data_IF_733113179718
#
_entry.id   IF_733113179718
#
_cell.length_a   1.000
_cell.length_b   1.000
_cell.length_c   1.000
_cell.angle_alpha   90.00
_cell.angle_beta   90.00
_cell.angle_gamma   90.00
#
_symmetry.space_group_name_H-M   'P 1'
#
loop_
_entity.id
_entity.type
_entity.pdbx_description
1 polymer ?
#
# COMPACT_ATOMS: atom_id res chain seq x y z
N UNK A 1 10.67 25.18 13.00
CA UNK A 1 10.39 24.71 11.12
C UNK A 1 11.73 24.99 10.52
N UNK A 2 11.92 26.24 10.42
CA UNK A 2 13.32 26.14 9.43
C UNK A 2 14.25 25.47 9.50
N UNK A 3 14.99 25.40 10.00
CA UNK A 3 16.49 23.82 10.62
C UNK A 3 16.21 22.91 10.13
N UNK A 4 14.94 22.18 10.48
CA UNK A 4 14.65 20.93 9.65
C UNK A 4 14.32 20.53 7.78
N UNK A 5 13.75 21.83 7.86
CA UNK A 5 13.65 22.05 6.47
C UNK A 5 14.81 22.49 5.05
N UNK A 6 16.16 22.96 6.03
CA UNK A 6 17.34 23.24 5.63
C UNK A 6 17.95 21.83 5.80
N UNK A 7 18.15 20.85 6.65
CA UNK A 7 18.41 19.71 6.99
C UNK A 7 18.15 18.79 5.66
N UNK A 8 16.47 18.45 5.46
CA UNK A 8 16.44 17.84 4.97
C UNK A 8 16.70 18.45 3.12
N UNK A 9 16.99 19.84 2.64
CA UNK A 9 17.27 20.40 1.70
C UNK A 9 18.40 19.97 1.73
N UNK A 10 19.53 20.32 2.21
CA UNK A 10 20.91 19.70 2.32
C UNK A 10 21.03 17.69 1.92
N UNK A 11 20.39 17.04 2.82
CA UNK A 11 20.38 15.81 2.60
C UNK A 11 20.13 15.30 1.37
N UNK A 12 19.09 15.83 0.69
CA UNK A 12 18.42 16.08 -0.72
C UNK A 12 19.61 16.06 -1.50
N UNK A 13 20.53 17.49 -1.35
CA UNK A 13 21.09 18.08 -2.04
C UNK A 13 22.41 17.01 -2.17
N UNK A 14 22.74 16.39 -1.24
CA UNK A 14 23.96 15.78 -0.94
C UNK A 14 23.61 13.97 -1.84
N UNK A 15 22.40 13.79 -1.74
CA UNK A 15 21.78 12.47 -2.38
C UNK A 15 22.42 12.84 -3.93
N UNK A 16 21.77 13.70 -4.45
CA UNK A 16 21.72 14.50 -5.59
C UNK A 16 23.30 14.24 -6.15
N UNK A 17 24.57 14.22 -5.12
CA UNK A 17 25.48 14.78 -5.71
C UNK A 17 26.31 13.32 -5.92
N UNK A 18 25.90 12.30 -5.66
CA UNK A 18 26.33 10.77 -5.61
C UNK A 18 25.68 10.03 -6.71
N UNK A 19 24.81 10.34 -7.49
CA UNK A 19 23.87 9.68 -8.38
C UNK A 19 24.80 9.78 -9.97
N UNK A 20 25.20 8.50 -10.47
CA UNK A 20 26.06 8.46 -11.84
C UNK A 20 25.02 8.92 -12.81
N UNK A 21 23.65 8.23 -12.80
CA UNK A 21 22.87 8.25 -13.64
C UNK A 21 21.23 8.15 -12.75
N UNK A 22 20.40 9.00 -13.21
CA UNK A 22 19.03 9.23 -12.92
C UNK A 22 18.04 9.44 -13.52
N UNK A 23 16.71 8.73 -13.66
CA UNK A 23 15.45 9.05 -14.13
C UNK A 23 14.56 9.83 -13.59
N UNK A 24 13.64 10.59 -13.59
CA UNK A 24 12.56 10.93 -13.25
C UNK A 24 11.33 10.25 -14.52
N UNK A 25 10.35 9.97 -13.68
CA UNK A 25 9.30 9.55 -14.33
C UNK A 25 7.93 10.40 -13.60
N UNK A 26 6.75 10.77 -14.52
CA UNK A 26 5.44 11.62 -14.22
C UNK A 26 4.60 9.91 -14.93
N UNK A 27 3.36 10.14 -13.75
CA UNK A 27 2.51 9.44 -14.38
C UNK A 27 1.36 9.26 -13.92
N UNK A 28 0.17 8.40 -14.13
CA UNK A 28 -0.76 8.00 -13.71
C UNK A 28 -0.94 6.72 -13.23
N UNK A 29 -1.81 6.15 -12.65
CA UNK A 29 -2.46 4.99 -12.28
C UNK A 29 -3.65 4.97 -11.88
N UNK A 30 -4.08 3.56 -11.89
CA UNK A 30 -5.34 2.56 -11.28
C UNK A 30 -5.31 1.32 -11.33
N UNK A 31 -6.23 0.93 -10.46
CA UNK A 31 -6.04 -0.42 -10.01
C UNK A 31 -7.34 -0.65 -9.03
N UNK A 32 -7.38 -2.10 -8.51
CA UNK A 32 -7.87 -2.97 -7.33
C UNK A 32 -7.06 -2.42 -6.08
N UNK A 33 -8.37 -2.60 -4.67
CA UNK A 33 -8.00 -2.82 -3.65
C UNK A 33 -8.61 -3.62 -3.02
N UNK A 34 -8.39 -4.79 -2.72
CA UNK A 34 -9.55 -5.91 -1.42
C UNK A 34 -9.12 -5.80 -0.34
N UNK A 35 -9.46 -5.15 0.93
CA UNK A 35 -9.69 -4.84 1.99
C UNK A 35 -9.85 -5.98 2.85
N UNK A 36 -9.42 -6.02 4.25
CA UNK A 36 -9.42 -7.08 5.27
C UNK A 36 -9.46 -5.78 6.66
N UNK A 37 -10.40 -6.20 7.01
CA UNK A 37 -10.78 -5.37 8.71
C UNK A 37 -10.57 -6.66 9.66
N UNK A 38 -9.33 -6.34 10.01
CA UNK A 38 -9.27 -6.75 11.59
C UNK A 38 -9.82 -6.20 13.22
N UNK A 39 -11.19 -6.60 13.61
CA UNK A 39 -12.05 -5.78 14.36
C UNK A 39 -12.38 -6.97 15.28
N UNK A 40 -11.65 -6.87 16.54
CA UNK A 40 -11.71 -7.88 17.98
C UNK A 40 -13.21 -7.60 18.66
N UNK A 41 -13.87 -6.86 18.12
CA UNK A 41 -15.66 -6.92 18.49
C UNK A 41 -16.24 -7.60 17.38
N UNK A 42 -16.39 -7.14 16.00
CA UNK A 42 -16.80 -7.87 15.01
C UNK A 42 -16.46 -9.26 15.11
N UNK A 43 -14.90 -10.09 15.08
CA UNK A 43 -14.38 -11.40 15.37
C UNK A 43 -15.53 -12.05 16.45
N UNK A 44 -15.50 -11.77 17.34
CA UNK A 44 -16.59 -12.14 18.52
C UNK A 44 -18.11 -12.47 18.21
N UNK A 45 -18.51 -11.58 17.21
CA UNK A 45 -19.71 -11.38 17.09
C UNK A 45 -20.17 -12.64 16.33
N UNK A 46 -20.89 -13.55 16.43
CA UNK A 46 -21.17 -14.49 15.83
C UNK A 46 -22.21 -14.33 14.53
N UNK A 47 -22.70 -13.00 14.41
CA UNK A 47 -23.99 -12.65 13.42
C UNK A 47 -22.97 -12.17 12.47
N UNK A 48 -21.79 -11.81 12.40
CA UNK A 48 -21.05 -11.65 11.02
C UNK A 48 -19.52 -12.84 10.28
N UNK A 49 -20.15 -12.76 9.24
CA UNK A 49 -19.05 -13.35 8.41
C UNK A 49 -18.24 -12.91 7.11
N UNK A 50 -16.95 -12.56 7.01
CA UNK A 50 -16.10 -11.71 6.32
C UNK A 50 -16.64 -11.74 4.95
N UNK A 51 -16.87 -10.67 4.10
CA UNK A 51 -17.01 -11.20 2.28
C UNK A 51 -15.84 -10.26 2.26
N UNK A 52 -15.03 -10.66 1.20
CA UNK A 52 -13.70 -9.99 0.43
C UNK A 52 -14.61 -9.51 -1.06
N UNK A 53 -13.99 -8.35 -0.97
CA UNK A 53 -14.55 -7.80 -2.59
C UNK A 53 -13.20 -6.97 -3.02
N UNK A 54 -13.04 -6.81 -4.25
CA UNK A 54 -12.07 -6.19 -4.91
C UNK A 54 -13.35 -4.65 -5.31
N UNK A 55 -12.48 -3.34 -4.93
CA UNK A 55 -12.73 -2.24 -4.73
C UNK A 55 -12.08 -1.75 -5.69
N UNK A 56 -12.86 -0.34 -6.98
CA UNK A 56 -11.59 0.22 -8.27
C UNK A 56 -11.46 0.85 -7.32
N UNK A 57 -10.11 1.14 -7.21
CA UNK A 57 -9.40 3.00 -7.03
C UNK A 57 -9.19 3.49 -8.00
N UNK A 58 -9.59 4.62 -7.92
CA UNK A 58 -9.46 6.46 -8.84
C UNK A 58 -8.32 6.37 -9.36
N UNK A 59 -8.62 6.83 -10.37
CA UNK A 59 -6.64 7.28 -10.98
C UNK A 59 -6.13 8.39 -10.00
N UNK A 60 -4.96 7.80 -9.94
CA UNK A 60 -4.12 8.93 -8.94
C UNK A 60 -2.64 8.76 -10.09
N UNK A 61 -1.78 9.94 -9.15
CA UNK A 61 -0.69 10.11 -9.54
C UNK A 61 0.02 9.78 -8.80
N UNK A 62 1.59 9.42 -10.27
CA UNK A 62 2.63 9.01 -9.40
C UNK A 62 3.60 9.86 -10.10
N UNK A 63 4.85 10.02 -9.09
CA UNK A 63 6.11 11.06 -9.55
C UNK A 63 7.16 9.94 -8.88
N UNK A 64 8.21 9.16 -9.95
CA UNK A 64 9.30 8.46 -9.64
C UNK A 64 10.46 8.83 -9.92
N UNK A 65 11.21 8.67 -8.84
CA UNK A 65 12.94 9.02 -9.57
C UNK A 65 13.77 7.28 -9.03
N UNK A 66 14.31 6.45 -10.46
CA UNK A 66 15.48 5.62 -10.41
C UNK A 66 16.53 6.30 -10.57
N UNK A 67 17.54 5.10 -9.62
CA UNK A 67 18.75 5.59 -9.76
C UNK A 67 19.30 4.14 -10.26
N UNK A 68 20.29 3.74 -10.14
CA UNK A 68 20.97 2.15 -10.39
C UNK A 68 20.38 1.22 -9.94
N UNK A 69 20.35 1.38 -8.55
CA UNK A 69 20.32 0.01 -7.91
C UNK A 69 18.45 0.23 -6.64
N UNK A 70 18.10 1.75 -6.60
CA UNK A 70 17.27 1.94 -6.22
C UNK A 70 16.03 2.64 -6.64
N UNK A 71 15.30 2.71 -6.43
CA UNK A 71 14.66 4.15 -6.70
C UNK A 71 13.59 4.77 -5.36
N UNK A 72 12.58 5.85 -5.19
CA UNK A 72 11.37 6.29 -4.63
C UNK A 72 10.83 6.49 -5.62
N UNK A 73 9.30 6.01 -4.91
CA UNK A 73 7.88 6.85 -5.72
C UNK A 73 7.08 7.35 -4.54
N UNK A 74 6.76 8.45 -5.01
CA UNK A 74 5.57 9.33 -4.33
C UNK A 74 4.44 9.22 -5.17
N UNK A 75 3.25 8.77 -5.10
CA UNK A 75 2.22 7.95 -5.82
C UNK A 75 0.38 8.42 -4.67
N UNK A 76 0.60 9.99 -4.35
CA UNK A 76 -1.18 10.59 -4.24
C UNK A 76 -2.03 9.87 -4.92
N UNK A 77 -3.29 9.06 -4.29
CA UNK A 77 -4.47 8.72 -4.94
C UNK A 77 -5.53 8.47 -3.76
N UNK A 78 -6.81 8.57 -4.31
CA UNK A 78 -7.76 7.98 -3.16
C UNK A 78 -8.40 6.56 -3.06
N UNK A 79 -8.00 6.13 -1.80
CA UNK A 79 -8.22 4.50 -1.62
C UNK A 79 -9.80 4.37 -0.88
N UNK A 80 -9.96 3.03 -1.16
CA UNK A 80 -11.28 2.72 -0.65
C UNK A 80 -10.51 1.68 0.48
N UNK A 81 -10.90 1.82 1.48
CA UNK A 81 -10.64 1.22 3.00
C UNK A 81 -12.04 0.77 3.21
N UNK A 82 -11.80 -0.99 4.35
CA UNK A 82 -12.98 -1.45 4.68
C UNK A 82 -13.55 -2.29 3.83
N UNK A 83 -13.67 -3.46 5.17
CA UNK A 83 -14.40 -4.90 4.55
C UNK A 83 -16.09 -4.56 4.58
N UNK A 84 -16.54 -5.56 3.87
CA UNK A 84 -17.98 -5.76 4.08
C UNK A 84 -18.37 -7.39 4.78
N UNK A 85 -19.35 -7.37 5.82
CA UNK A 85 -19.63 -8.93 6.25
C UNK A 85 -20.79 -9.08 6.04
N UNK A 86 -21.43 -10.01 5.35
CA UNK A 86 -22.45 -10.65 5.58
C UNK A 86 -23.39 -11.00 7.32
N UNK A 87 -24.43 -10.42 7.06
CA UNK A 87 -25.51 -10.76 8.44
C UNK A 87 -25.67 -12.05 8.05
N UNK A 88 -25.74 -12.59 9.06
CA UNK A 88 -25.73 -14.35 9.30
C UNK A 88 -26.63 -14.84 10.07
N UNK A 89 -27.89 -15.49 9.85
CA UNK A 89 -28.30 -16.08 11.08
C UNK A 89 -28.50 -17.48 11.46
N UNK A 90 -29.06 -17.99 12.55
CA UNK A 90 -28.33 -18.84 13.07
C UNK A 90 -28.47 -20.58 12.04
N UNK A 91 -28.89 -20.38 11.29
CA UNK A 91 -28.58 -21.59 10.36
C UNK A 91 -27.76 -21.32 9.34
N UNK A 92 -26.72 -20.31 9.49
CA UNK A 92 -25.52 -19.86 8.51
C UNK A 92 -26.32 -19.40 7.29
N UNK A 93 -27.35 -18.97 6.78
CA UNK A 93 -27.86 -18.56 5.68
C UNK A 93 -27.55 -16.63 5.73
N UNK A 94 -27.14 -16.26 5.05
CA UNK A 94 -26.98 -14.83 4.70
C UNK A 94 -28.39 -13.72 4.27
N UNK A 95 -28.38 -12.97 5.41
CA UNK A 95 -29.39 -11.99 5.68
C UNK A 95 -29.32 -11.02 5.21
N UNK A 96 -28.25 -10.04 5.15
CA UNK A 96 -28.16 -9.00 5.52
C UNK A 96 -26.37 -8.59 4.89
N UNK A 97 -26.47 -7.45 4.74
CA UNK A 97 -24.95 -6.65 5.37
C UNK A 97 -24.67 -5.82 6.16
N UNK A 98 -23.35 -5.69 6.52
CA UNK A 98 -22.67 -4.84 7.83
C UNK A 98 -21.41 -4.12 6.75
N UNK A 99 -22.00 -2.81 6.19
CA UNK A 99 -20.75 -2.33 5.38
C UNK A 99 -19.48 -1.33 6.04
N UNK A 100 -18.62 -1.40 5.68
CA UNK A 100 -17.85 -0.02 6.13
C UNK A 100 -17.21 0.23 4.86
N UNK A 101 -17.29 1.51 4.98
CA UNK A 101 -17.06 2.33 3.81
C UNK A 101 -16.00 3.49 4.51
N UNK A 102 -15.06 3.78 4.14
CA UNK A 102 -13.45 4.50 4.14
C UNK A 102 -13.20 4.98 3.23
N UNK A 103 -13.07 5.88 2.92
CA UNK A 103 -11.93 6.64 1.69
C UNK A 103 -11.28 7.63 2.40
N UNK A 104 -9.93 7.51 1.90
CA UNK A 104 -9.04 8.28 2.62
C UNK A 104 -8.53 9.02 0.80
N UNK A 105 -7.38 9.67 1.25
CA UNK A 105 -6.54 10.74 0.11
C UNK A 105 -5.13 10.06 1.25
N UNK A 106 -4.82 9.19 0.29
CA UNK A 106 -3.59 8.68 0.79
C UNK A 106 -2.44 9.08 -0.51
N UNK A 107 -1.24 9.04 0.73
CA UNK A 107 0.08 9.34 -0.13
C UNK A 107 1.13 8.72 0.45
N UNK A 108 1.20 7.64 -0.73
CA UNK A 108 2.59 6.49 -0.55
C UNK A 108 3.37 7.71 -0.91
N UNK A 109 4.79 7.48 -0.03
CA UNK A 109 6.05 7.29 -0.21
C UNK A 109 6.84 6.10 -0.10
N UNK A 110 7.60 5.24 -1.13
CA UNK A 110 8.06 4.27 -1.83
C UNK A 110 9.18 3.92 -1.91
N UNK A 111 10.14 3.26 -1.16
CA UNK A 111 11.40 2.95 -1.74
C UNK A 111 11.23 1.70 -2.37
N UNK A 112 11.80 1.50 -3.37
CA UNK A 112 12.16 0.69 -4.75
C UNK A 112 13.94 0.14 -4.63
N UNK A 113 13.74 -0.74 -4.30
CA UNK A 113 15.03 -1.81 -4.98
C UNK A 113 14.87 -2.66 -5.60
N UNK A 114 16.39 -2.43 -6.73
CA UNK A 114 15.76 -3.69 -7.90
C UNK A 114 16.27 -4.75 -7.92
N UNK A 115 15.57 -5.78 -7.97
CA UNK A 115 15.93 -7.20 -7.85
C UNK A 115 16.76 -7.28 -9.18
N UNK A 116 15.37 -6.79 -10.52
CA UNK A 116 16.56 -7.37 -11.39
C UNK A 116 16.33 -5.80 -12.69
N UNK A 117 17.05 -5.74 -13.42
CA UNK A 117 17.39 -4.42 -13.70
C UNK A 117 17.97 -4.96 -14.94
N UNK A 118 17.08 -4.81 -16.33
CA UNK A 118 17.53 -4.95 -17.45
C UNK A 118 17.01 -3.95 -18.43
N UNK A 119 17.27 -3.84 -19.78
CA UNK A 119 17.50 -2.52 -20.13
C UNK A 119 15.88 -1.76 -20.41
N UNK A 120 14.73 -2.86 -20.86
CA UNK A 120 13.34 -2.49 -20.94
C UNK A 120 12.24 -3.35 -19.53
N UNK A 121 13.56 -4.24 -18.60
CA UNK A 121 12.63 -4.40 -17.69
C UNK A 121 13.08 -4.50 -16.29
N UNK A 122 12.18 -3.70 -15.44
CA UNK A 122 12.75 -3.67 -14.03
C UNK A 122 11.83 -4.51 -12.92
N UNK A 123 12.33 -5.40 -11.85
CA UNK A 123 11.45 -6.10 -11.13
C UNK A 123 12.59 -5.75 -9.92
N UNK A 124 11.01 -4.82 -9.19
CA UNK A 124 12.40 -4.16 -7.54
C UNK A 124 10.93 -4.77 -6.79
N UNK A 125 11.48 -4.46 -5.24
CA UNK A 125 10.64 -4.91 -4.09
C UNK A 125 10.81 -4.01 -3.98
N UNK A 126 9.58 -3.54 -3.50
CA UNK A 126 8.86 -2.21 -2.21
C UNK A 126 8.73 -2.22 -0.64
N UNK A 127 9.29 -0.72 -0.11
CA UNK A 127 8.47 -0.52 1.04
C UNK A 127 8.33 0.74 0.95
N UNK A 128 6.72 1.04 1.50
CA UNK A 128 6.26 2.13 1.74
C UNK A 128 5.37 2.65 3.39
N UNK A 129 6.00 4.03 3.17
CA UNK A 129 5.18 4.88 4.43
C UNK A 129 3.82 5.25 3.77
N UNK A 130 2.42 6.06 4.06
CA UNK A 130 1.48 6.27 3.56
C UNK A 130 0.56 7.10 4.55
N UNK A 131 0.64 8.27 4.65
CA UNK A 131 0.43 8.84 5.75
C UNK A 131 -0.94 9.30 4.69
N UNK A 132 -2.19 9.59 5.34
CA UNK A 132 -3.72 9.41 4.91
C UNK A 132 -4.42 10.25 5.71
N UNK A 133 -5.20 10.94 4.98
CA UNK A 133 -6.06 11.65 5.25
C UNK A 133 -8.14 11.28 4.96
N UNK A 134 -8.43 10.94 5.90
CA UNK A 134 -9.81 10.36 6.00
C UNK A 134 -10.77 11.68 5.22
N UNK A 135 -11.55 11.15 4.27
CA UNK A 135 -12.26 11.91 3.02
C UNK A 135 -13.85 11.71 3.71
N UNK A 136 -13.67 10.54 3.82
CA UNK A 136 -15.35 9.92 4.05
C UNK A 136 -15.11 8.72 4.75
N UNK A 137 -16.27 8.56 5.53
CA UNK A 137 -16.39 7.46 6.66
C UNK A 137 -17.64 7.20 7.07
N UNK A 138 -18.12 5.90 6.86
CA UNK A 138 -19.26 5.38 7.10
C UNK A 138 -19.52 3.78 7.72
N UNK A 139 -20.12 3.54 8.75
CA UNK A 139 -20.47 1.72 8.58
C UNK A 139 -22.19 1.36 8.53
N UNK A 140 -22.37 0.89 7.82
CA UNK A 140 -23.73 0.84 7.64
C UNK A 140 -24.67 -0.85 8.03
N UNK A 141 -25.53 -1.38 8.52
CA UNK A 141 -25.86 -2.80 8.73
C UNK A 141 -27.54 -2.26 7.90
N UNK A 142 -28.04 -3.52 7.24
CA UNK A 142 -28.91 -4.00 6.31
C UNK A 142 -29.23 -5.48 7.18
N UNK A 143 -30.47 -5.87 7.23
CA UNK A 143 -30.54 -7.51 7.46
C UNK A 143 -32.70 -7.59 7.08
N UNK A 144 -32.66 -8.75 7.01
CA UNK A 144 -34.05 -8.94 6.46
C UNK A 144 -34.82 -9.63 7.82
N UNK A 145 -35.96 -9.48 8.01
CA UNK A 145 -36.01 -10.62 9.20
C UNK A 145 -35.57 -11.94 9.05
N UNK A 146 -34.84 -12.11 10.16
CA UNK A 146 -34.89 -13.59 10.34
C UNK A 146 -33.91 -13.39 12.23
N UNK A 147 -33.67 -14.76 12.49
CA UNK A 147 -33.05 -14.90 13.98
C UNK A 147 -31.79 -15.11 13.60
N UNK A 148 -31.01 -14.22 14.28
CA UNK A 148 -29.47 -14.07 14.33
C UNK A 148 -29.40 -14.61 16.28
N UNK A 149 -28.02 -14.86 16.17
CA UNK A 149 -27.28 -15.58 17.35
C UNK A 149 -26.78 -14.10 17.71
N UNK A 150 -27.38 -13.39 18.54
CA UNK A 150 -26.78 -12.23 18.97
C UNK A 150 -25.91 -13.15 20.80
N UNK A 151 -24.65 -12.05 20.80
CA UNK A 151 -23.53 -12.49 21.99
C UNK A 151 -24.45 -11.99 23.27
N UNK A 152 -24.00 -13.06 24.58
CA UNK A 152 -24.83 -12.90 25.48
C UNK A 152 -24.39 -11.42 25.97
N UNK A 153 -23.45 -10.96 25.92
CA UNK A 153 -23.40 -9.34 26.20
C UNK A 153 -24.31 -8.24 25.93
N UNK A 154 -25.21 -8.71 24.74
CA UNK A 154 -26.13 -7.81 24.11
C UNK A 154 -27.64 -8.12 24.78
N UNK A 155 -27.75 -9.36 24.62
CA UNK A 155 -29.70 -9.83 25.76
C UNK A 155 -29.73 -8.81 26.52
N UNK A 156 -29.29 -8.44 27.40
CA UNK A 156 -30.06 -7.26 28.59
C UNK A 156 -30.62 -6.20 27.95
N UNK A 157 -29.81 -5.65 26.53
CA UNK A 157 -30.56 -4.78 25.81
C UNK A 157 -31.63 -4.88 24.89
N UNK A 158 -32.00 -6.24 24.60
CA UNK A 158 -32.63 -6.28 23.60
C UNK A 158 -33.91 -5.41 23.27
N UNK A 159 -34.18 -4.51 22.47
CA UNK A 159 -35.23 -3.83 21.74
C UNK A 159 -36.41 -5.32 22.42
N UNK A 160 -37.69 -4.08 22.76
CA UNK A 160 -39.46 -4.89 22.84
C UNK A 160 -39.43 -5.70 21.83
N UNK A 161 -39.76 -5.65 20.56
CA UNK A 161 -39.87 -5.90 19.26
C UNK A 161 -38.80 -7.07 18.67
N UNK A 162 -38.05 -7.33 19.54
CA UNK A 162 -37.17 -8.60 19.96
C UNK A 162 -37.83 -10.15 20.40
N UNK A 163 -37.97 -11.16 19.80
CA UNK A 163 -38.27 -12.25 20.44
C UNK A 163 -36.76 -13.25 20.70
N UNK A 164 -36.80 -13.36 21.81
CA UNK A 164 -35.86 -14.44 22.57
C UNK A 164 -36.15 -15.87 22.12
N UNK A 165 -36.15 -16.72 21.48
CA UNK A 165 -36.27 -18.25 20.93
C UNK A 165 -34.46 -19.28 21.97
N UNK A 166 -34.80 -20.26 22.01
CA UNK A 166 -33.52 -21.44 22.68
C UNK A 166 -32.39 -20.95 21.41
N UNK A 167 -32.57 -21.16 20.57
CA UNK A 167 -31.06 -21.12 19.56
C UNK A 167 -31.28 -19.44 19.26
N UNK A 168 -31.81 -18.50 19.26
CA UNK A 168 -31.27 -17.17 18.54
C UNK A 168 -32.39 -16.18 19.42
N UNK A 169 -32.45 -15.23 18.86
CA UNK A 169 -33.32 -13.87 18.55
C UNK A 169 -34.16 -13.48 17.36
N UNK A 170 -35.30 -14.02 17.11
CA UNK A 170 -36.45 -13.12 15.99
C UNK A 170 -36.06 -11.85 15.76
N UNK A 171 -35.73 -11.71 14.89
CA UNK A 171 -35.45 -9.65 14.82
C UNK A 171 -36.18 -9.64 13.59
N UNK A 172 -36.61 -8.13 13.61
CA UNK A 172 -37.62 -7.51 12.60
C UNK A 172 -36.29 -7.02 11.52
N UNK A 173 -36.82 -6.59 9.99
CA UNK A 173 -36.13 -6.28 9.21
C UNK A 173 -35.85 -4.91 9.69
N UNK A 174 -33.95 -4.94 8.99
CA UNK A 174 -33.79 -3.13 9.08
C UNK A 174 -33.02 -2.96 7.57
N UNK A 175 -33.86 -1.74 7.13
CA UNK A 175 -33.35 -1.67 5.79
C UNK A 175 -32.22 -0.79 5.75
N UNK A 176 -31.79 0.35 6.17
CA UNK A 176 -30.52 0.57 7.06
C UNK A 176 -30.52 1.15 8.34
N UNK A 177 -29.58 0.93 8.87
CA UNK A 177 -29.30 1.16 10.55
C UNK A 177 -27.62 2.08 10.23
N UNK A 178 -27.59 3.08 10.86
CA UNK A 178 -26.16 3.83 10.87
C UNK A 178 -25.89 3.39 11.70
N UNK A 179 -24.15 2.80 11.92
CA UNK A 179 -23.23 2.07 13.03
C UNK A 179 -22.59 3.29 13.43
N UNK A 180 -21.86 3.45 12.67
CA UNK A 180 -20.70 5.12 12.83
C UNK A 180 -20.94 5.61 11.29
N UNK A 181 -20.39 7.06 11.54
CA UNK A 181 -19.89 8.26 11.03
C UNK A 181 -19.02 8.88 10.49
N UNK A 182 -18.51 9.89 9.73
CA UNK A 182 -16.96 10.39 9.82
C UNK A 182 -16.39 10.73 11.21
N UNK A 183 -17.14 11.17 11.64
CA UNK A 183 -17.05 11.84 13.22
C UNK A 183 -16.49 10.85 14.14
N UNK A 184 -17.09 9.56 13.68
CA UNK A 184 -16.81 8.62 14.64
C UNK A 184 -15.18 7.77 14.44
N UNK A 185 -14.32 8.54 13.23
CA UNK A 185 -13.43 7.95 12.61
C UNK A 185 -12.15 9.14 13.05
N UNK A 186 -10.95 8.25 13.04
CA UNK A 186 -10.01 9.37 12.85
C UNK A 186 -9.74 10.04 11.54
N UNK A 187 -9.36 11.38 11.77
CA UNK A 187 -9.10 12.06 10.67
C UNK A 187 -7.74 11.64 9.80
N UNK A 188 -6.43 11.58 10.28
CA UNK A 188 -5.94 10.57 10.22
C UNK A 188 -5.45 9.44 9.97
N UNK A 189 -4.27 8.75 9.05
CA UNK A 189 -3.92 7.05 9.40
C UNK A 189 -2.84 7.08 9.36
N UNK A 190 -1.99 6.39 9.04
CA UNK A 190 -0.66 6.02 8.43
C UNK A 190 -0.67 4.04 8.23
N UNK A 191 -0.44 4.22 6.73
CA UNK A 191 0.04 2.67 6.74
C UNK A 191 1.09 2.38 6.06
N UNK A 192 1.54 1.60 6.70
CA UNK A 192 2.88 0.90 6.48
C UNK A 192 2.65 -0.05 5.10
N UNK A 193 3.49 -0.31 3.79
CA UNK A 193 3.00 -0.81 2.82
C UNK A 193 4.62 -2.12 2.52
N UNK A 194 4.03 -3.21 1.64
CA UNK A 194 5.33 -3.76 1.21
C UNK A 194 5.08 -4.56 -0.03
N UNK A 195 5.70 -4.40 -1.25
CA UNK A 195 5.21 -5.79 -2.31
C UNK A 195 6.44 -5.43 -3.72
N UNK A 196 5.70 -5.53 -4.63
CA UNK A 196 6.91 -5.59 -5.53
C UNK A 196 6.27 -4.65 -6.66
N UNK A 197 7.79 -4.26 -7.86
CA UNK A 197 6.89 -3.37 -8.79
C UNK A 197 7.41 -4.10 -9.82
N UNK A 198 6.58 -4.24 -11.16
CA UNK A 198 7.24 -4.59 -12.45
C UNK A 198 7.13 -3.43 -12.80
N UNK A 199 8.27 -2.69 -13.50
CA UNK A 199 8.51 -1.68 -14.78
C UNK A 199 8.99 -2.26 -16.00
N UNK A 200 8.52 -1.73 -17.06
CA UNK A 200 8.70 -2.20 -18.54
C UNK A 200 8.76 -0.78 -19.61
N UNK A 201 9.57 -0.63 -20.30
CA UNK A 201 10.32 0.12 -20.95
C UNK A 201 9.49 0.12 -21.82
N UNK A 202 8.40 0.69 -22.49
CA UNK A 202 7.84 0.24 -23.88
C UNK A 202 8.23 1.18 -25.20
N UNK A 203 8.90 2.20 -24.85
CA UNK A 203 9.94 3.03 -25.82
C UNK A 203 11.04 4.24 -24.82
N UNK A 204 11.86 4.80 -25.74
CA UNK A 204 12.28 5.51 -25.11
C UNK A 204 11.85 6.69 -24.07
N UNK A 205 10.57 6.74 -23.87
CA UNK A 205 10.07 7.91 -22.96
C UNK A 205 8.95 7.45 -22.49
N UNK A 206 8.46 6.24 -22.55
CA UNK A 206 7.28 5.63 -21.86
C UNK A 206 7.39 4.52 -21.22
N UNK A 207 7.07 4.23 -19.88
CA UNK A 207 6.77 3.40 -19.15
C UNK A 207 5.70 2.80 -18.66
N UNK A 208 5.32 1.54 -18.90
CA UNK A 208 3.75 1.07 -17.98
C UNK A 208 4.82 0.20 -16.83
N UNK A 209 3.80 0.29 -15.77
CA UNK A 209 4.33 -0.02 -14.53
C UNK A 209 3.44 -1.00 -13.83
N UNK A 210 3.33 -2.49 -13.24
CA UNK A 210 2.62 -3.05 -12.73
C UNK A 210 3.26 -2.87 -10.97
N UNK A 211 1.82 -2.43 -9.98
CA UNK A 211 2.27 -2.78 -8.69
C UNK A 211 1.79 -3.33 -7.79
N UNK A 212 2.32 -4.73 -6.84
CA UNK A 212 1.38 -4.93 -6.10
C UNK A 212 2.17 -4.88 -4.57
N UNK A 213 0.77 -4.17 -3.65
CA UNK A 213 1.20 -4.26 -2.58
C UNK A 213 0.15 -4.61 -1.46
N UNK A 214 1.15 -4.83 -0.58
CA UNK A 214 0.12 -5.01 0.76
C UNK A 214 0.18 -4.19 2.06
N UNK A 215 -0.74 -3.72 2.45
CA UNK A 215 -0.78 -2.49 3.22
C UNK A 215 -1.31 -2.45 4.28
N UNK A 216 -0.83 -1.95 5.76
CA UNK A 216 -1.09 -2.30 7.04
C UNK A 216 -1.05 -1.08 8.17
N UNK A 217 -2.37 -0.66 8.37
CA UNK A 217 -3.22 0.56 9.10
C UNK A 217 -2.41 0.69 10.12
N UNK A 218 -1.67 1.52 10.67
CA UNK A 218 -0.70 1.75 12.00
C UNK A 218 -1.16 2.21 12.97
N UNK A 219 -2.55 2.88 12.66
CA UNK A 219 -3.27 3.03 14.09
C UNK A 219 -4.63 2.72 13.89
N UNK A 220 -5.60 2.39 15.24
CA UNK A 220 -6.81 2.12 15.45
C UNK A 220 -7.69 3.08 14.62
N UNK A 221 -8.82 3.17 13.34
CA UNK A 221 -9.48 3.93 12.71
C UNK A 221 -10.31 4.94 13.50
N UNK A 222 -11.33 3.85 14.28
CA UNK A 222 -11.79 4.71 15.32
C UNK A 222 -11.31 5.94 16.49
N UNK A 223 -12.28 6.96 16.52
CA UNK A 223 -11.74 7.85 17.50
C UNK A 223 -11.62 7.21 18.83
N UNK A 224 -11.20 7.94 19.86
CA UNK A 224 -10.86 6.94 21.19
C UNK A 224 -12.16 7.33 22.14
N UNK A 225 -12.84 9.02 21.38
CA UNK A 225 -14.40 8.76 22.30
C UNK A 225 -15.32 7.59 22.07
N UNK A 226 -15.24 7.30 20.72
CA UNK A 226 -16.38 6.25 20.06
C UNK A 226 -15.67 5.19 20.52
N UNK A 227 -14.32 4.88 20.81
CA UNK A 227 -14.00 3.64 21.30
C UNK A 227 -14.63 3.39 22.73
N UNK A 228 -14.31 4.63 23.67
CA UNK A 228 -14.87 4.32 24.86
C UNK A 228 -16.72 4.18 25.00
N UNK A 229 -16.94 4.89 24.21
CA UNK A 229 -18.33 4.85 24.30
C UNK A 229 -18.81 3.43 24.07
N UNK A 230 -18.56 2.80 23.18
CA UNK A 230 -18.57 1.18 23.12
C UNK A 230 -18.24 0.64 24.03
N UNK A 231 -17.37 0.80 24.94
CA UNK A 231 -16.71 0.04 26.46
C UNK A 231 -17.88 0.40 27.42
N UNK A 232 -18.54 0.96 27.21
CA UNK A 232 -19.79 1.98 28.45
C UNK A 232 -20.88 1.55 28.22
N UNK A 233 -21.31 1.45 27.15
CA UNK A 233 -22.49 1.20 26.26
C UNK A 233 -22.24 0.43 25.22
N UNK A 234 -22.77 -0.92 25.84
CA UNK A 234 -23.32 -1.78 24.17
C UNK A 234 -23.64 -1.42 23.49
N UNK A 235 -23.71 -1.78 22.42
CA UNK A 235 -24.60 -1.66 21.42
C UNK A 235 -25.11 -2.85 20.87
N UNK A 236 -25.96 -2.32 20.18
CA UNK A 236 -27.14 -3.78 19.99
C UNK A 236 -26.29 -4.21 18.57
N UNK A 237 -25.77 -3.74 17.57
CA UNK A 237 -25.03 -4.62 16.64
C UNK A 237 -23.55 -4.10 16.07
N UNK A 238 -22.83 -3.77 17.72
CA UNK A 238 -21.78 -3.47 17.70
C UNK A 238 -20.61 -3.51 19.11
N UNK A 239 -19.77 -4.46 19.13
CA UNK A 239 -18.88 -5.01 20.44
C UNK A 239 -17.92 -4.10 20.64
N UNK A 240 -17.29 -3.80 21.63
CA UNK A 240 -16.26 -3.30 22.00
C UNK A 240 -14.91 -4.16 21.66
N UNK A 241 -14.20 -3.28 20.53
CA UNK A 241 -12.79 -3.87 20.32
C UNK A 241 -11.84 -3.00 19.62
N UNK A 242 -10.88 -3.08 19.83
CA UNK A 242 -10.00 -2.47 18.39
C UNK A 242 -9.71 -2.89 17.11
N UNK A 243 -9.92 -1.89 16.17
CA UNK A 243 -9.92 -2.34 14.94
C UNK A 243 -8.62 -2.04 14.16
N UNK A 244 -8.00 -2.62 13.13
CA UNK A 244 -6.97 -2.65 11.81
C UNK A 244 -7.45 -3.06 10.59
N UNK A 245 -6.93 -1.79 10.36
CA UNK A 245 -7.35 -2.07 8.38
C UNK A 245 -5.91 -2.13 7.75
N UNK A 246 -6.41 -3.32 6.67
CA UNK A 246 -5.18 -3.95 5.75
C UNK A 246 -5.87 -3.84 4.71
N UNK A 247 -4.98 -3.53 3.53
CA UNK A 247 -5.93 -3.74 2.03
C UNK A 247 -4.42 -4.16 1.37
N UNK A 248 -4.85 -5.04 0.50
CA UNK A 248 -4.14 -5.77 -0.83
C UNK A 248 -4.44 -4.66 -1.77
N UNK A 249 -3.41 -4.09 -2.66
CA UNK A 249 -3.88 -3.52 -3.90
C UNK A 249 -2.59 -3.96 -5.18
N UNK A 250 -3.66 -3.77 -6.53
CA UNK A 250 -3.02 -4.51 -7.89
C UNK A 250 -2.87 -3.09 -7.98
N UNK A 251 -2.11 -2.50 -8.94
CA UNK A 251 -2.42 -1.64 -9.76
C UNK A 251 -1.22 -1.45 -11.11
N UNK A 252 -1.68 -0.72 -12.09
CA UNK A 252 -1.26 -0.63 -13.52
C UNK A 252 -1.06 0.98 -13.98
N UNK A 253 0.02 1.57 -14.18
CA UNK A 253 0.33 2.77 -14.41
C UNK A 253 0.81 3.15 -15.56
N UNK A 254 1.03 4.22 -16.00
CA UNK A 254 1.97 4.44 -17.30
C UNK A 254 2.26 6.00 -16.79
N UNK A 255 3.46 6.28 -17.31
CA UNK A 255 4.01 7.15 -16.94
C UNK A 255 5.53 7.34 -18.12
N UNK A 256 5.54 8.55 -18.32
CA UNK A 256 6.89 9.42 -18.80
C UNK A 256 7.99 9.41 -18.06
N UNK A 257 9.06 9.09 -18.69
CA UNK A 257 10.35 9.30 -17.93
C UNK A 257 11.61 9.98 -19.17
N UNK A 258 12.29 10.54 -18.00
CA UNK A 258 13.48 11.48 -18.33
C UNK A 258 14.22 10.97 -18.15
N UNK A 259 16.11 10.52 -18.54
CA UNK A 259 17.12 9.70 -18.10
C UNK A 259 17.98 11.05 -18.07
N UNK A 260 18.65 10.87 -17.51
CA UNK A 260 19.49 12.45 -16.96
C UNK A 260 20.52 11.78 -16.99
N UNK A 261 21.63 12.06 -18.24
CA UNK A 261 22.27 11.36 -18.49
C UNK A 261 23.77 12.04 -18.04
N UNK A 262 25.23 12.03 -17.79
CA UNK A 262 26.26 12.94 -17.78
C UNK A 262 26.79 13.09 -18.73
N UNK A 263 27.14 14.72 -19.00
CA UNK A 263 27.41 14.96 -20.30
C UNK A 263 28.82 14.24 -20.59
N UNK A 264 28.69 14.19 -22.01
CA UNK A 264 29.99 13.04 -22.57
C UNK A 264 31.53 14.02 -22.09
N UNK A 265 31.31 15.05 -21.86
CA UNK A 265 32.81 15.57 -20.94
C UNK A 265 33.31 14.84 -20.02
N UNK A 266 32.24 14.40 -18.86
CA UNK A 266 32.33 13.72 -17.86
C UNK A 266 32.86 11.82 -17.97
N UNK A 267 31.69 11.64 -18.37
CA UNK A 267 31.93 10.35 -19.57
C UNK A 267 33.30 10.46 -20.15
N UNK A 268 34.08 10.91 -20.37
CA UNK A 268 35.19 10.70 -21.18
C UNK A 268 36.43 10.93 -19.99
N UNK A 269 36.07 11.92 -18.93
CA UNK A 269 36.71 11.98 -17.66
C UNK A 269 36.99 10.43 -16.97
N UNK A 270 35.79 9.96 -16.59
CA UNK A 270 35.85 8.57 -16.23
C UNK A 270 36.69 7.57 -17.14
N UNK A 271 36.49 7.77 -18.26
CA UNK A 271 36.88 6.47 -19.13
C UNK A 271 38.99 6.75 -19.05
N UNK A 272 38.87 8.30 -19.16
CA UNK A 272 40.24 8.73 -18.85
C UNK A 272 40.77 8.19 -17.87
N UNK A 273 40.09 8.47 -16.76
CA UNK A 273 40.36 7.92 -15.23
C UNK A 273 40.93 6.02 -14.87
N UNK A 274 39.88 5.77 -15.63
CA UNK A 274 40.10 4.22 -15.77
C UNK A 274 41.47 3.23 -16.53
N UNK A 275 41.71 4.05 -17.73
CA UNK A 275 42.65 3.30 -18.11
C UNK A 275 44.07 3.78 -17.40
N UNK A 276 44.16 2.79 -16.63
CA UNK A 276 45.65 2.54 -15.77
C UNK A 276 46.32 1.67 -17.00
N UNK A 277 47.25 2.64 -17.37
CA UNK A 277 48.07 1.87 -18.60
C UNK A 277 48.50 0.74 -18.09
N UNK A 278 47.87 -0.37 -18.67
CA UNK A 278 48.13 -1.59 -18.64
C UNK A 278 49.76 -1.63 -19.24
N UNK A 279 50.64 -1.35 -18.29
CA UNK A 279 52.16 -1.88 -19.10
C UNK A 279 52.56 -2.99 -19.33
N UNK A 280 52.77 -3.73 -20.58
CA UNK A 280 52.99 -4.89 -20.56
C UNK A 280 54.22 -5.42 -20.00
N UNK A 281 54.14 -6.68 -19.21
CA UNK A 281 55.25 -7.04 -18.90
C UNK A 281 56.56 -7.39 -19.83
N UNK A 282 57.06 -6.93 -19.40
CA UNK A 282 58.51 -7.15 -19.96
C UNK A 282 58.48 -9.10 -20.44
N UNK A 283 58.77 -9.76 -20.76
CA UNK A 283 58.80 -10.39 -20.95
C UNK A 283 60.97 -10.59 -21.23
N UNK A 284 61.34 -11.39 -20.55
CA UNK A 284 62.75 -11.24 -20.31
C UNK A 284 62.87 -12.02 -21.59
N UNK A 285 63.76 -11.30 -22.48
CA UNK A 285 64.14 -11.35 -23.95
C UNK A 285 64.53 -12.81 -24.23
N UNK A 286 64.41 -13.83 -24.49
CA UNK A 286 64.99 -15.05 -25.41
C UNK A 286 65.74 -14.51 -26.15
N UNK A 287 67.66 -14.58 -26.36
CA UNK A 287 68.29 -14.15 -27.53
C UNK A 287 68.09 -15.22 -28.88
N UNK A 288 68.14 -14.72 -29.42
CA UNK A 288 67.81 -15.60 -31.24
C UNK A 288 69.59 -16.64 -31.07
N UNK A 289 69.40 -17.15 -31.79
CA UNK A 289 70.41 -18.72 -31.48
C UNK A 289 70.80 -18.37 -33.03
N UNK A 290 71.77 -17.80 -33.38
CA UNK A 290 72.62 -17.45 -34.82
C UNK A 290 73.12 -18.99 -34.99
N UNK A 291 72.48 -19.99 -35.57
CA UNK A 291 72.97 -21.36 -36.07
C UNK A 291 74.22 -20.38 -37.37
N UNK A 292 75.74 -20.55 -37.32
CA UNK A 292 76.42 -20.32 -38.84
C UNK A 292 76.51 -22.02 -39.47
N UNK A 293 76.10 -22.02 -40.69
CA UNK A 293 76.03 -22.96 -41.50
C UNK A 293 77.85 -23.24 -41.79
N UNK A 294 78.09 -24.51 -41.36
CA UNK A 294 79.19 -25.13 -41.77
C UNK A 294 78.87 -25.28 -43.57
N UNK A 295 80.07 -24.78 -43.96
CA UNK A 295 80.49 -25.48 -45.41
C UNK A 295 81.68 -26.79 -45.17
#
# INVERSE_FOLDING_TARGET
MGKAFFTLLFVFNSLLAWTQQFSLSVGVYTGLTSSYTSDKGINKDPRYQGRYEAKFAPIGVNIGMDYEGFGLIFAPGIINVGQNFYVTNTLGGQEGLRKIDLQYLNVPIALKVHLINLTFFKLSAVASIAPAILLQGKEEINHNDSKLQFPPEVYPILPPDYTVEYDGVLVPKIDQYSLSQKKDFKSFQLFAGAGFRADLDVSNHWRVAFDFRVNYGIFNPRTDEYSQRLKSNILLYELPGERRDMFAQVAIGISRYIEFEKSDKERKKQLKGTTKKYKPAKYPGTKPRTSKPKG
#
